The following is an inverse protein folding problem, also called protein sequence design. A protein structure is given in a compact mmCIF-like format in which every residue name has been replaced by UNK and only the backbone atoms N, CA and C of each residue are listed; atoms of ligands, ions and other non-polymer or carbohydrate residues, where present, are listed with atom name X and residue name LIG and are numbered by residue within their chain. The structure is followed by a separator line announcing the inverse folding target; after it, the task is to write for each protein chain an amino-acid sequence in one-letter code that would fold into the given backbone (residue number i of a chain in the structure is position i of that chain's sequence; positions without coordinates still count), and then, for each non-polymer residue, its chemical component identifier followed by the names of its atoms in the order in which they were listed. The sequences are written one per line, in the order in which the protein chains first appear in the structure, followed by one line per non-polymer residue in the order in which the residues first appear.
data_IF_005044734161
#
_entry.id   IF_005044734161
#
_cell.length_a   1.000
_cell.length_b   1.000
_cell.length_c   1.000
_cell.angle_alpha   90.00
_cell.angle_beta   90.00
_cell.angle_gamma   90.00
#
_symmetry.space_group_name_H-M   'P 1'
#
loop_
_entity.id
_entity.type
_entity.pdbx_description
1 polymer ?
#
# COMPACT_ATOMS: atom_id res chain seq x y z
N UNK A 1 -71.89 -9.16 -31.27
CA UNK A 1 -72.86 -9.39 -29.54
C UNK A 1 -71.54 -8.07 -28.68
N UNK A 2 -72.50 -7.09 -28.59
CA UNK A 2 -71.63 -6.11 -27.92
C UNK A 2 -71.73 -5.93 -26.21
N UNK A 3 -70.97 -5.37 -25.71
CA UNK A 3 -71.16 -4.28 -24.54
C UNK A 3 -70.12 -3.65 -24.43
N UNK A 4 -70.70 -2.14 -24.51
CA UNK A 4 -70.05 -1.32 -23.90
C UNK A 4 -69.73 -1.00 -22.39
N UNK A 5 -68.94 -0.70 -22.08
CA UNK A 5 -69.26 0.60 -20.64
C UNK A 5 -68.17 2.04 -20.92
N UNK A 6 -68.88 2.70 -20.65
CA UNK A 6 -68.35 4.00 -20.65
C UNK A 6 -68.25 4.75 -19.14
N UNK A 7 -67.56 5.82 -19.01
CA UNK A 7 -67.18 6.65 -18.39
C UNK A 7 -66.89 6.45 -17.14
N UNK A 8 -65.98 7.36 -16.12
CA UNK A 8 -65.53 8.63 -16.11
C UNK A 8 -64.11 9.12 -15.60
N UNK A 9 -63.67 9.99 -16.66
CA UNK A 9 -63.73 11.59 -15.91
C UNK A 9 -63.14 12.19 -14.75
N UNK A 10 -61.67 12.65 -15.37
CA UNK A 10 -60.69 13.83 -14.61
C UNK A 10 -60.09 13.84 -13.53
N UNK A 11 -59.48 14.75 -13.47
CA UNK A 11 -58.39 15.58 -13.55
C UNK A 11 -57.08 15.81 -12.59
N UNK A 12 -56.11 16.53 -13.54
CA UNK A 12 -55.25 17.08 -13.12
C UNK A 12 -55.02 18.07 -11.46
N UNK A 13 -54.61 18.12 -10.67
CA UNK A 13 -54.35 19.01 -9.71
C UNK A 13 -52.74 18.66 -9.21
N UNK A 14 -52.17 19.86 -9.36
CA UNK A 14 -50.92 20.39 -8.70
C UNK A 14 -51.18 20.28 -7.51
N UNK A 15 -50.06 20.31 -6.97
CA UNK A 15 -49.35 20.54 -5.58
C UNK A 15 -47.93 20.27 -5.17
N UNK A 16 -47.53 21.45 -5.02
CA UNK A 16 -45.79 21.61 -4.73
C UNK A 16 -45.84 22.20 -3.19
N UNK A 17 -45.03 21.21 -2.48
CA UNK A 17 -45.12 21.49 -0.91
C UNK A 17 -43.43 21.52 -0.58
N UNK A 18 -42.93 22.79 -0.30
CA UNK A 18 -41.31 22.54 0.05
C UNK A 18 -41.83 22.61 1.66
N UNK A 19 -40.78 22.08 2.30
CA UNK A 19 -40.75 22.41 3.82
C UNK A 19 -39.10 22.36 3.96
N UNK A 20 -38.86 23.02 3.57
CA UNK A 20 -37.59 23.35 4.11
C UNK A 20 -37.24 24.03 5.68
N UNK A 21 -37.37 23.00 6.71
CA UNK A 21 -36.85 23.00 7.96
C UNK A 21 -35.41 22.78 8.17
N UNK A 22 -34.27 23.54 8.24
CA UNK A 22 -33.35 24.25 8.62
C UNK A 22 -33.63 24.11 10.62
N UNK A 23 -33.00 22.99 11.10
CA UNK A 23 -32.61 23.03 12.48
C UNK A 23 -31.26 22.81 12.55
N UNK A 24 -30.94 24.02 12.76
CA UNK A 24 -29.48 24.29 13.06
C UNK A 24 -29.38 23.96 14.76
N UNK A 25 -28.87 23.09 15.56
CA UNK A 25 -28.76 22.15 16.64
C UNK A 25 -27.62 22.54 16.66
N UNK A 26 -27.12 24.10 17.38
CA UNK A 26 -25.76 24.13 17.86
C UNK A 26 -25.96 23.40 19.76
N UNK A 27 -24.93 22.47 19.23
CA UNK A 27 -24.67 22.25 21.43
C UNK A 27 -23.05 21.69 20.16
N UNK A 28 -22.35 22.49 20.43
CA UNK A 28 -21.15 22.08 21.45
C UNK A 28 -20.75 21.65 22.40
N UNK A 29 -20.50 20.37 22.67
CA UNK A 29 -20.31 19.32 23.38
C UNK A 29 -18.73 20.04 23.35
N UNK A 30 -18.10 20.50 24.44
CA UNK A 30 -17.32 20.63 24.72
C UNK A 30 -16.47 19.19 25.40
N UNK A 31 -15.71 19.06 24.29
CA UNK A 31 -14.99 17.40 25.12
C UNK A 31 -14.40 17.02 23.51
N UNK A 32 -13.80 17.65 22.84
CA UNK A 32 -13.15 17.53 21.59
C UNK A 32 -11.80 18.16 21.84
N UNK A 33 -10.81 18.73 22.51
CA UNK A 33 -9.64 19.40 22.63
C UNK A 33 -8.74 18.60 23.51
N UNK A 34 -9.32 17.70 24.42
CA UNK A 34 -8.44 16.16 25.20
C UNK A 34 -8.19 15.54 24.21
N UNK A 35 -9.25 14.89 23.40
CA UNK A 35 -8.93 13.67 22.51
C UNK A 35 -7.80 14.39 21.35
N UNK A 36 -7.82 15.50 20.43
CA UNK A 36 -7.19 16.11 19.49
C UNK A 36 -5.68 15.69 19.86
N UNK A 37 -5.69 16.24 21.09
CA UNK A 37 -4.13 16.44 21.96
C UNK A 37 -3.86 15.13 22.29
N UNK A 38 -4.17 14.20 22.48
CA UNK A 38 -4.18 13.11 22.65
C UNK A 38 -3.47 12.42 21.59
N UNK A 39 -3.93 12.68 20.68
CA UNK A 39 -3.83 11.85 19.50
C UNK A 39 -2.83 12.44 18.60
N UNK A 40 -2.38 13.85 18.77
CA UNK A 40 -1.68 14.66 17.80
C UNK A 40 -0.19 13.93 18.80
N UNK A 41 -0.31 13.96 19.98
CA UNK A 41 1.31 13.39 20.61
C UNK A 41 1.30 12.01 20.45
N UNK A 42 0.22 11.31 20.59
CA UNK A 42 0.42 9.78 20.27
C UNK A 42 0.92 9.42 18.94
N UNK A 43 0.69 10.29 17.76
CA UNK A 43 1.30 10.56 16.19
C UNK A 43 2.57 10.37 16.51
N UNK A 44 2.92 12.12 17.58
CA UNK A 44 4.66 12.71 17.11
C UNK A 44 5.43 11.61 17.60
N UNK A 45 4.84 10.83 18.49
CA UNK A 45 6.07 9.45 19.59
C UNK A 45 6.21 8.44 17.98
N UNK A 46 5.21 8.34 17.10
CA UNK A 46 4.95 7.21 16.59
C UNK A 46 6.01 7.49 15.12
N UNK A 47 5.82 8.66 14.93
CA UNK A 47 7.01 9.73 13.60
C UNK A 47 8.06 9.22 14.07
N UNK A 48 8.84 9.81 15.53
CA UNK A 48 10.00 9.70 16.02
C UNK A 48 10.68 8.44 16.56
N UNK A 49 9.51 7.27 16.37
CA UNK A 49 10.09 6.35 16.50
C UNK A 49 9.89 5.36 15.07
N UNK A 50 9.41 5.98 13.94
CA UNK A 50 9.80 5.59 12.51
C UNK A 50 10.79 6.04 12.46
N UNK A 51 11.05 7.40 11.99
CA UNK A 51 12.81 8.05 11.97
C UNK A 51 14.23 7.03 12.73
N UNK A 52 13.87 7.14 14.31
CA UNK A 52 14.90 6.35 14.59
C UNK A 52 14.97 4.53 13.92
N UNK A 53 13.72 4.24 13.51
CA UNK A 53 13.88 2.82 13.04
C UNK A 53 14.45 2.92 11.20
N UNK A 54 14.35 3.76 10.68
CA UNK A 54 14.67 4.27 9.45
C UNK A 54 16.47 4.57 9.25
N UNK A 55 16.68 4.96 10.42
CA UNK A 55 18.11 5.89 10.95
C UNK A 55 18.74 4.44 11.45
N UNK A 56 18.18 3.24 12.00
CA UNK A 56 18.86 1.93 12.34
C UNK A 56 18.99 0.82 11.45
N UNK A 57 17.77 1.43 10.14
CA UNK A 57 18.78 0.55 8.62
C UNK A 57 20.47 0.73 8.31
N UNK A 58 20.84 2.16 8.78
CA UNK A 58 22.03 2.25 8.48
C UNK A 58 22.98 1.44 8.98
N UNK A 59 22.60 1.01 9.87
CA UNK A 59 23.85 0.15 10.87
C UNK A 59 24.09 -1.30 10.29
N UNK A 60 25.52 -1.36 10.46
CA UNK A 60 26.45 -2.19 9.73
C UNK A 60 25.59 -3.85 10.21
N UNK A 61 24.81 -4.38 11.43
CA UNK A 61 24.75 -5.56 12.40
C UNK A 61 23.20 -5.72 11.23
N UNK A 62 23.06 -6.44 10.85
CA UNK A 62 21.70 -7.36 10.48
C UNK A 62 21.29 -7.81 11.23
N UNK A 63 21.16 -7.88 12.60
CA UNK A 63 20.23 -8.24 13.85
C UNK A 63 19.67 -6.65 14.08
N UNK A 64 20.68 -5.93 13.75
CA UNK A 64 19.91 -4.08 14.36
C UNK A 64 18.97 -4.30 12.83
N UNK A 65 19.30 -3.85 12.03
CA UNK A 65 17.91 -3.37 10.90
C UNK A 65 17.02 -4.47 10.77
N UNK A 66 17.48 -5.89 10.91
CA UNK A 66 15.81 -6.64 11.36
C UNK A 66 14.89 -6.34 11.97
N UNK A 67 15.69 -5.71 13.48
CA UNK A 67 14.82 -5.38 14.55
C UNK A 67 14.05 -3.69 13.94
N UNK A 68 14.69 -2.89 13.13
CA UNK A 68 14.27 -1.54 12.16
C UNK A 68 13.26 -1.88 11.20
N UNK A 69 13.16 -3.11 10.41
CA UNK A 69 12.48 -2.98 9.58
C UNK A 69 11.21 -4.00 10.44
N UNK A 70 11.46 -4.52 11.11
CA UNK A 70 9.96 -5.05 12.07
C UNK A 70 8.99 -3.97 12.27
N UNK A 71 10.31 -3.55 13.54
CA UNK A 71 9.38 -1.75 13.65
C UNK A 71 8.86 -0.76 13.11
N UNK A 72 9.14 -0.61 11.71
CA UNK A 72 8.39 -0.36 10.43
C UNK A 72 7.19 -0.64 9.97
N UNK A 73 7.47 -2.11 9.96
CA UNK A 73 6.03 -3.23 9.63
C UNK A 73 5.24 -2.09 10.45
N UNK A 74 5.61 -2.67 11.82
CA UNK A 74 4.26 -2.42 12.72
C UNK A 74 3.63 -0.98 12.74
N UNK A 75 4.61 -0.36 12.62
CA UNK A 75 4.09 1.35 12.57
C UNK A 75 2.90 1.52 11.13
N UNK A 76 3.65 1.02 10.44
CA UNK A 76 2.61 0.80 9.07
C UNK A 76 1.47 0.12 9.15
N UNK A 77 1.60 -0.82 9.68
CA UNK A 77 -0.02 -1.90 10.32
C UNK A 77 -0.86 -1.01 11.22
N UNK A 78 -0.30 -0.03 11.99
CA UNK A 78 -0.71 0.33 12.66
C UNK A 78 -1.84 1.58 12.56
N UNK A 79 -1.02 2.48 11.90
CA UNK A 79 -1.88 3.92 11.65
C UNK A 79 -1.08 4.17 10.17
N UNK A 80 -1.61 4.93 9.19
CA UNK A 80 -1.50 5.24 8.15
C UNK A 80 -0.08 6.16 8.13
N UNK A 81 0.66 6.42 7.56
CA UNK A 81 1.96 7.00 8.33
C UNK A 81 2.44 8.07 6.79
N UNK A 82 1.37 9.39 6.76
CA UNK A 82 1.23 9.37 5.40
C UNK A 82 2.42 10.75 5.43
N UNK A 83 2.76 11.56 6.45
CA UNK A 83 3.93 12.81 6.45
C UNK A 83 5.06 12.52 6.69
N UNK A 84 5.00 11.29 6.87
CA UNK A 84 6.89 10.54 7.20
C UNK A 84 6.70 9.87 5.96
N UNK A 85 6.01 9.54 4.79
CA UNK A 85 6.09 8.55 3.66
C UNK A 85 6.58 9.69 2.70
N UNK A 86 5.46 10.83 2.44
CA UNK A 86 5.92 12.03 1.93
C UNK A 86 7.27 12.76 1.90
N UNK A 87 8.09 12.81 3.23
CA UNK A 87 9.31 13.36 3.15
C UNK A 87 10.41 12.19 2.84
N UNK A 88 10.27 10.54 3.44
CA UNK A 88 11.12 9.77 3.52
C UNK A 88 11.38 8.90 2.60
N UNK A 89 10.26 8.56 1.85
CA UNK A 89 9.56 7.35 0.84
C UNK A 89 11.31 6.87 0.14
N UNK A 90 11.66 7.81 -0.77
CA UNK A 90 12.73 7.27 -1.34
C UNK A 90 13.76 6.81 -0.73
N UNK A 91 13.97 7.45 0.54
CA UNK A 91 15.21 6.99 1.32
C UNK A 91 14.95 5.57 1.72
N UNK A 92 13.58 5.31 2.85
CA UNK A 92 13.04 3.80 3.20
C UNK A 92 13.57 3.21 2.15
N UNK A 93 12.79 2.96 0.68
CA UNK A 93 13.06 2.33 -0.40
C UNK A 93 14.20 1.99 -0.64
N UNK A 94 15.17 2.86 -0.79
CA UNK A 94 16.54 2.81 -0.92
C UNK A 94 17.30 1.67 0.07
N UNK A 95 16.95 1.68 1.45
CA UNK A 95 17.46 0.88 2.55
C UNK A 95 16.64 -0.44 2.36
N UNK A 96 15.40 -1.04 2.04
CA UNK A 96 14.89 -1.71 1.95
C UNK A 96 15.51 -2.94 0.67
N UNK A 97 15.62 -1.58 -0.35
CA UNK A 97 16.34 -2.47 -2.08
C UNK A 97 17.71 -3.21 -1.56
N UNK A 98 18.11 -1.78 -0.56
CA UNK A 98 19.94 -2.82 -0.25
C UNK A 98 20.01 -3.76 0.75
N UNK A 99 18.69 -4.35 1.51
CA UNK A 99 18.47 -5.29 2.59
C UNK A 99 18.10 -6.50 1.51
N UNK A 100 16.90 -6.10 0.61
CA UNK A 100 16.95 -7.20 -0.40
C UNK A 100 17.82 -7.86 -1.38
N UNK A 101 19.21 -6.89 -1.91
CA UNK A 101 20.16 -7.22 -2.47
C UNK A 101 21.06 -7.71 -1.57
N UNK A 102 21.21 -7.60 -0.13
CA UNK A 102 22.78 -7.82 0.15
C UNK A 102 22.42 -8.86 2.15
N UNK A 103 21.47 -8.52 2.25
CA UNK A 103 20.22 -9.03 3.40
C UNK A 103 20.18 -10.48 3.68
N UNK A 104 20.46 -11.24 4.57
CA UNK A 104 20.06 -13.11 5.08
C UNK A 104 18.46 -12.76 4.61
N UNK A 105 18.07 -14.13 4.23
CA UNK A 105 16.62 -14.42 4.24
C UNK A 105 15.85 -13.73 4.99
N UNK A 106 15.50 -13.62 6.22
CA UNK A 106 14.85 -12.91 7.18
C UNK A 106 14.83 -11.24 6.79
N UNK A 107 15.89 -11.08 6.38
CA UNK A 107 16.32 -9.52 6.47
C UNK A 107 15.27 -9.17 4.55
N UNK A 108 15.85 -10.21 4.26
CA UNK A 108 15.03 -9.95 2.56
C UNK A 108 13.23 -9.62 2.70
N UNK A 109 12.85 -10.74 3.70
CA UNK A 109 11.37 -11.25 3.86
C UNK A 109 10.74 -9.95 3.95
N UNK A 110 11.30 -9.33 5.44
CA UNK A 110 11.22 -8.26 6.14
C UNK A 110 11.21 -6.78 5.18
N UNK A 111 12.23 -6.74 4.69
CA UNK A 111 12.24 -5.59 3.63
C UNK A 111 11.35 -5.65 2.55
N UNK A 112 10.94 -6.93 1.88
CA UNK A 112 10.15 -7.32 0.89
C UNK A 112 8.64 -6.21 1.55
N UNK A 113 8.20 -7.01 2.77
CA UNK A 113 6.89 -6.39 3.30
C UNK A 113 6.78 -5.08 3.43
N UNK A 114 8.00 -4.68 4.13
CA UNK A 114 7.86 -2.71 4.12
C UNK A 114 7.69 -2.50 3.00
N UNK A 115 8.17 -2.78 2.10
CA UNK A 115 8.10 -2.33 0.43
C UNK A 115 6.30 -2.59 0.30
N UNK A 116 6.16 -3.16 0.37
CA UNK A 116 4.60 -3.62 -0.12
C UNK A 116 3.91 -2.46 0.95
N UNK A 117 3.98 -2.36 1.79
CA UNK A 117 3.04 -1.81 2.65
C UNK A 117 3.51 -0.06 2.83
N UNK A 118 5.04 0.00 2.30
CA UNK A 118 5.09 1.60 1.79
C UNK A 118 4.34 1.79 0.50
N UNK A 119 4.80 1.20 -0.44
CA UNK A 119 3.39 1.32 -1.84
C UNK A 119 2.09 1.29 -1.19
N UNK A 120 1.38 0.53 -0.67
CA UNK A 120 0.20 1.09 -0.04
C UNK A 120 -0.17 2.07 0.77
N UNK A 121 0.79 2.78 1.63
CA UNK A 121 1.08 4.20 2.29
C UNK A 121 1.11 5.38 1.51
N UNK A 122 1.84 4.66 0.17
CA UNK A 122 2.14 6.28 -0.59
C UNK A 122 1.17 6.28 -1.12
N UNK A 123 0.25 5.23 -1.96
CA UNK A 123 -0.97 5.39 -2.58
C UNK A 123 -0.83 5.51 -4.20
N UNK A 124 -1.75 5.53 -4.83
CA UNK A 124 -1.54 6.21 -5.89
C UNK A 124 -1.02 7.19 -6.40
N UNK A 125 0.02 7.56 -7.97
CA UNK A 125 0.70 8.55 -8.21
C UNK A 125 2.45 7.94 -8.89
N UNK A 126 2.58 9.30 -8.96
CA UNK A 126 4.25 9.42 -9.12
C UNK A 126 5.44 8.94 -8.75
N UNK A 127 5.42 8.81 -7.17
CA UNK A 127 5.94 8.17 -6.03
C UNK A 127 5.95 6.28 -5.62
N UNK A 128 4.48 5.87 -6.23
CA UNK A 128 4.43 4.63 -6.05
C UNK A 128 4.70 3.48 -7.67
N UNK A 129 4.75 4.72 -8.65
CA UNK A 129 4.94 4.10 -9.77
C UNK A 129 6.44 4.47 -9.92
N UNK A 130 7.84 4.80 -9.50
CA UNK A 130 9.20 5.11 -8.68
C UNK A 130 9.27 4.16 -8.05
N UNK A 131 8.78 3.86 -7.02
CA UNK A 131 8.50 2.74 -5.96
C UNK A 131 8.55 1.03 -6.98
N UNK A 132 7.59 1.01 -7.92
CA UNK A 132 7.57 -0.06 -9.14
C UNK A 132 9.01 -0.23 -9.59
N UNK A 133 9.44 0.30 -10.40
CA UNK A 133 10.35 1.04 -11.32
C UNK A 133 11.83 0.26 -10.60
N UNK A 134 11.85 0.79 -9.53
CA UNK A 134 13.37 0.85 -8.74
C UNK A 134 13.09 -0.75 -7.80
N UNK A 135 12.14 -1.11 -7.69
CA UNK A 135 12.24 -2.35 -7.30
C UNK A 135 12.62 -3.76 -8.07
N UNK A 136 11.38 -3.76 -9.01
CA UNK A 136 11.39 -4.78 -10.00
C UNK A 136 12.46 -5.46 -10.51
N UNK A 137 13.87 -5.07 -10.83
CA UNK A 137 15.23 -5.51 -11.13
C UNK A 137 15.50 -6.31 -9.54
N UNK A 138 15.83 -5.40 -8.47
CA UNK A 138 16.55 -6.24 -7.38
C UNK A 138 15.39 -7.40 -6.51
N UNK A 139 14.04 -7.35 -6.41
CA UNK A 139 12.96 -8.37 -6.65
C UNK A 139 13.56 -9.37 -7.50
N UNK A 140 13.86 -9.04 -9.00
CA UNK A 140 13.86 -10.20 -9.90
C UNK A 140 15.35 -10.78 -9.62
N UNK A 141 16.32 -10.11 -9.65
CA UNK A 141 17.28 -10.46 -9.24
C UNK A 141 17.32 -11.75 -7.66
N UNK A 142 16.87 -11.15 -6.95
CA UNK A 142 16.48 -11.85 -5.13
C UNK A 142 15.65 -12.86 -5.49
N UNK A 143 14.68 -13.19 -6.67
CA UNK A 143 13.74 -14.23 -6.32
C UNK A 143 14.84 -15.68 -7.46
N UNK A 144 15.60 -15.37 -8.12
CA UNK A 144 16.83 -16.35 -8.72
C UNK A 144 17.43 -17.04 -7.56
N UNK A 145 17.63 -16.54 -6.35
CA UNK A 145 19.15 -16.91 -5.94
C UNK A 145 18.20 -17.27 -3.63
N UNK A 146 17.10 -16.39 -3.83
CA UNK A 146 16.52 -16.25 -2.45
C UNK A 146 15.99 -17.89 -2.07
N UNK A 147 15.98 -17.99 -0.32
CA UNK A 147 15.38 -19.21 0.03
C UNK A 147 13.65 -19.09 -0.44
N UNK A 148 12.88 -19.80 -0.21
CA UNK A 148 11.46 -20.00 -0.16
C UNK A 148 11.14 -19.49 0.64
N UNK A 149 11.23 -19.09 1.87
CA UNK A 149 10.38 -17.72 3.12
C UNK A 149 10.56 -16.53 1.98
N UNK A 150 11.82 -16.25 1.45
CA UNK A 150 12.11 -15.13 0.96
C UNK A 150 11.58 -14.88 -0.14
N UNK A 151 11.48 -15.70 -0.96
CA UNK A 151 10.59 -15.93 -2.23
C UNK A 151 9.39 -15.46 -2.35
N UNK A 152 8.72 -16.10 -1.43
CA UNK A 152 6.69 -15.49 -0.77
C UNK A 152 6.94 -14.28 -0.86
N UNK A 153 7.52 -13.45 0.17
CA UNK A 153 7.50 -12.55 0.21
C UNK A 153 8.34 -11.40 -0.62
N UNK A 154 8.70 -11.77 -1.32
CA UNK A 154 9.48 -11.02 -2.49
C UNK A 154 8.11 -11.11 -3.60
N UNK A 155 7.66 -12.19 -4.01
CA UNK A 155 6.67 -12.11 -5.07
C UNK A 155 5.08 -11.51 -4.26
N UNK A 156 4.85 -11.46 -3.07
CA UNK A 156 3.79 -10.55 -2.61
C UNK A 156 4.23 -9.40 -2.64
N UNK A 157 5.25 -8.75 -2.44
CA UNK A 157 6.05 -7.26 -2.39
C UNK A 157 5.44 -7.39 -4.19
N UNK A 158 6.20 -7.65 -5.06
CA UNK A 158 6.11 -7.23 -6.05
C UNK A 158 4.71 -6.91 -6.58
N UNK A 159 3.69 -8.39 -6.62
CA UNK A 159 2.56 -8.19 -6.60
C UNK A 159 1.93 -6.79 -6.44
N UNK A 160 1.90 -6.59 -5.20
CA UNK A 160 1.17 -5.15 -4.19
C UNK A 160 1.70 -3.78 -5.10
N UNK A 161 3.26 -4.27 -5.02
CA UNK A 161 3.77 -3.05 -6.20
C UNK A 161 3.39 -2.53 -7.14
N UNK A 162 3.28 -3.75 -8.39
CA UNK A 162 2.41 -3.25 -9.38
C UNK A 162 1.19 -3.10 -9.17
N UNK A 163 0.09 -3.78 -8.38
CA UNK A 163 -0.99 -3.65 -7.90
C UNK A 163 -1.39 -2.03 -8.36
N UNK A 164 -0.54 -1.29 -7.22
CA UNK A 164 -0.86 0.03 -6.71
C UNK A 164 -0.19 1.23 -7.66
N UNK A 165 1.33 0.48 -8.74
CA UNK A 165 1.64 1.36 -9.41
C UNK A 165 2.38 1.18 -10.65
N UNK A 166 1.51 0.18 -11.07
CA UNK A 166 1.47 0.40 -12.22
C UNK A 166 0.74 1.11 -13.31
N UNK A 167 0.79 1.75 -14.20
CA UNK A 167 0.36 2.96 -15.15
C UNK A 167 0.19 2.18 -16.52
N UNK A 168 0.58 1.25 -16.59
CA UNK A 168 0.01 0.55 -18.26
C UNK A 168 0.00 -1.04 -17.90
N UNK A 169 -0.27 -1.82 -18.58
CA UNK A 169 -0.31 -3.00 -19.29
C UNK A 169 0.51 -3.78 -19.00
N UNK A 170 2.05 -3.16 -20.01
CA UNK A 170 2.98 -3.52 -20.41
C UNK A 170 4.09 -4.09 -18.63
N UNK A 171 3.94 -2.49 -18.08
CA UNK A 171 4.64 -2.84 -16.61
C UNK A 171 3.93 -4.13 -15.77
N UNK A 172 2.48 -4.19 -15.96
CA UNK A 172 1.89 -5.50 -15.66
C UNK A 172 2.06 -6.79 -15.70
N UNK A 173 2.11 -6.75 -17.26
CA UNK A 173 2.48 -7.83 -17.78
C UNK A 173 3.46 -8.61 -16.87
N UNK A 174 5.39 -7.65 -17.12
CA UNK A 174 6.26 -7.61 -16.80
C UNK A 174 6.18 -8.32 -15.78
N UNK A 175 5.41 -7.42 -14.56
CA UNK A 175 5.83 -8.38 -13.26
C UNK A 175 5.11 -9.52 -13.29
N UNK A 176 3.60 -9.81 -14.14
CA UNK A 176 3.56 -11.35 -13.91
C UNK A 176 4.03 -12.38 -14.94
N UNK A 177 5.03 -11.56 -15.82
CA UNK A 177 6.06 -12.83 -16.37
C UNK A 177 7.34 -13.30 -15.06
N UNK A 178 7.53 -12.70 -14.61
CA UNK A 178 8.86 -12.57 -13.32
C UNK A 178 8.04 -13.74 -12.36
N UNK A 179 6.79 -13.13 -12.16
CA UNK A 179 5.61 -14.50 -10.79
C UNK A 179 5.83 -15.19 -11.57
N UNK A 180 5.58 -15.54 -12.94
CA UNK A 180 5.01 -17.26 -13.40
C UNK A 180 5.88 -17.54 -13.95
N UNK A 181 7.45 -17.23 -14.18
CA UNK A 181 8.46 -18.01 -14.36
C UNK A 181 9.26 -18.45 -12.96
N UNK A 182 8.87 -17.74 -12.13
CA UNK A 182 8.58 -18.63 -10.45
C UNK A 182 8.10 -19.96 -10.04
N UNK A 183 6.83 -19.96 -10.25
CA UNK A 183 6.03 -20.72 -10.36
C UNK A 183 6.40 -22.31 -11.58
N UNK A 184 6.54 -21.82 -12.56
CA UNK A 184 6.90 -22.32 -13.97
C UNK A 184 8.32 -22.33 -14.29
N UNK A 185 9.07 -22.65 -13.44
CA UNK A 185 10.61 -22.63 -13.68
C UNK A 185 10.94 -23.23 -14.93
N UNK A 186 10.83 -23.10 -15.97
CA UNK A 186 10.26 -23.88 -17.48
C UNK A 186 11.83 -24.39 -17.56
N UNK A 187 11.87 -25.77 -17.90
CA UNK A 187 13.06 -26.62 -18.38
C UNK A 187 13.75 -25.82 -19.69
N UNK A 188 14.98 -26.23 -18.81
CA UNK A 188 16.66 -24.74 -18.92
C UNK A 188 16.73 -24.73 -20.38
N UNK A 189 16.44 -23.52 -21.40
CA UNK A 189 17.20 -23.36 -22.92
C UNK A 189 17.46 -24.66 -23.61
N UNK A 190 16.09 -25.65 -24.31
CA UNK A 190 16.91 -25.94 -24.84
C UNK A 190 16.98 -25.03 -26.74
N UNK A 191 17.84 -24.64 -26.79
CA UNK A 191 18.09 -23.59 -28.03
C UNK A 191 19.48 -23.69 -28.15
N UNK A 192 20.41 -24.20 -28.36
CA UNK A 192 21.56 -24.26 -28.92
C UNK A 192 22.10 -25.19 -29.11
N UNK A 193 22.27 -25.86 -30.62
CA UNK A 193 22.91 -26.22 -31.32
C UNK A 193 22.35 -26.01 -32.48
#
# INVERSE_FOLDING_TARGET
MGKRNAQRKNAALLDSDEDNSSVSSSSTVQSDRLSVLGTEEVQLDRDSLLEQALDALFEKRGSTREKALAAIIEAFNASLQHQFVENKFATLLHRCLNCIKKGPSKEVALASHAIGLLALTVGYGDDVHEILEDSVTPISQALKSGSESSKIALVECLAIITFVGGNDPAETERSMQIMWQLVHPKLGSNVSS
#
